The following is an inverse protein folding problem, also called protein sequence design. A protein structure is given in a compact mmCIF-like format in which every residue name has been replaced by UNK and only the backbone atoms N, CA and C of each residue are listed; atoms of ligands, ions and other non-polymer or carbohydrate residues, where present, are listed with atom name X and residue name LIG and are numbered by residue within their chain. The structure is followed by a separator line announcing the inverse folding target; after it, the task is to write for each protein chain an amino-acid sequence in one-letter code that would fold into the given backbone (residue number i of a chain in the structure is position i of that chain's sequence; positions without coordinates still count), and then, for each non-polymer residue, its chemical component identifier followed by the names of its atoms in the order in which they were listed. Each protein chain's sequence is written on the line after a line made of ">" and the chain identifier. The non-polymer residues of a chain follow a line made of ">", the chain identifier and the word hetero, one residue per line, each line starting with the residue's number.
data_IF_058833829210
#
_entry.id   IF_058833829210
#
_cell.length_a   1.000
_cell.length_b   1.000
_cell.length_c   1.000
_cell.angle_alpha   90.00
_cell.angle_beta   90.00
_cell.angle_gamma   90.00
#
_symmetry.space_group_name_H-M   'P 1'
#
loop_
_entity.id
_entity.type
_entity.pdbx_description
1 polymer ?
#
# COMPACT_ATOMS: atom_id res chain seq x y z
N UNK A 1 6.23 21.86 18.13
CA UNK A 1 6.19 20.45 18.03
C UNK A 1 5.58 20.39 16.71
N UNK A 2 5.55 21.06 15.66
CA UNK A 2 5.31 20.87 14.48
C UNK A 2 6.70 20.82 13.13
N UNK A 3 7.72 22.07 13.67
CA UNK A 3 9.21 21.35 13.05
C UNK A 3 9.76 20.39 13.23
N UNK A 4 9.66 19.82 14.40
CA UNK A 4 10.46 18.43 14.14
C UNK A 4 9.96 17.04 13.42
N UNK A 5 8.45 16.98 12.90
CA UNK A 5 8.12 16.15 12.22
C UNK A 5 8.66 16.74 10.72
N UNK A 6 8.79 18.11 10.54
CA UNK A 6 8.75 18.83 9.19
C UNK A 6 10.51 18.32 8.69
N UNK A 7 11.60 18.19 9.76
CA UNK A 7 12.99 17.43 9.55
C UNK A 7 12.57 16.13 9.28
N UNK A 8 11.93 15.18 10.12
CA UNK A 8 11.66 13.48 9.54
C UNK A 8 11.28 13.40 8.57
N UNK A 9 10.23 14.85 7.74
CA UNK A 9 9.79 14.41 6.53
C UNK A 9 10.92 14.53 5.48
N UNK A 10 11.50 15.47 5.56
CA UNK A 10 13.02 15.97 4.71
C UNK A 10 14.19 14.43 4.88
N UNK A 11 14.33 13.77 6.11
CA UNK A 11 15.14 12.40 6.62
C UNK A 11 14.64 11.59 5.60
N UNK A 12 13.27 11.24 6.09
CA UNK A 12 12.71 10.14 4.99
C UNK A 12 12.60 10.39 3.48
N UNK A 13 12.86 11.58 2.59
CA UNK A 13 12.70 11.77 1.48
C UNK A 13 14.55 12.11 1.21
N UNK A 14 15.22 12.14 1.92
CA UNK A 14 16.49 11.98 1.40
C UNK A 14 17.12 11.24 0.70
N UNK A 15 18.05 11.42 0.09
CA UNK A 15 18.86 9.96 -0.89
C UNK A 15 20.12 9.28 0.17
N UNK A 16 19.83 9.39 1.79
CA UNK A 16 20.72 8.78 2.82
C UNK A 16 20.38 7.02 1.92
N UNK A 17 21.00 6.43 2.25
CA UNK A 17 20.82 4.85 2.23
C UNK A 17 19.48 4.07 3.02
N UNK A 18 19.07 3.20 2.74
CA UNK A 18 17.83 2.74 3.25
C UNK A 18 17.51 2.16 4.89
N UNK A 19 18.89 1.59 4.55
CA UNK A 19 19.18 1.23 6.40
C UNK A 19 19.75 2.63 7.41
N UNK A 20 20.70 3.84 6.84
CA UNK A 20 20.83 4.47 7.68
C UNK A 20 19.41 5.63 8.06
N UNK A 21 18.75 5.50 7.06
CA UNK A 21 17.81 6.60 7.39
C UNK A 21 16.45 5.47 8.02
N UNK A 22 16.49 4.69 8.09
CA UNK A 22 15.06 3.37 9.27
C UNK A 22 16.10 3.72 10.44
N UNK A 23 17.11 3.46 10.63
CA UNK A 23 18.25 3.83 11.88
C UNK A 23 17.72 5.28 12.33
N UNK A 24 17.78 6.53 11.35
CA UNK A 24 17.89 7.98 12.42
C UNK A 24 16.42 7.91 12.37
N UNK A 25 15.16 7.35 11.78
CA UNK A 25 14.02 7.49 11.65
C UNK A 25 13.41 7.25 13.07
N UNK A 26 14.16 5.48 13.72
CA UNK A 26 13.71 4.73 15.05
C UNK A 26 14.51 5.82 16.02
N UNK A 27 15.55 6.54 15.80
CA UNK A 27 16.50 7.21 16.84
C UNK A 27 15.03 8.85 17.45
N UNK A 28 14.80 9.11 16.43
CA UNK A 28 13.64 10.45 16.68
C UNK A 28 12.21 9.61 17.06
N UNK A 29 11.74 8.22 16.66
CA UNK A 29 10.39 7.78 16.88
C UNK A 29 10.64 8.29 18.61
N UNK A 30 12.17 7.75 19.41
CA UNK A 30 12.61 7.81 20.62
C UNK A 30 11.83 9.21 21.45
N UNK A 31 11.91 10.12 20.88
CA UNK A 31 11.01 11.66 21.19
C UNK A 31 10.45 12.16 20.88
N UNK A 32 9.82 11.42 19.70
CA UNK A 32 8.54 11.54 19.15
C UNK A 32 7.36 10.70 19.77
N UNK A 33 7.38 9.72 20.11
CA UNK A 33 6.75 8.97 20.22
C UNK A 33 5.57 8.33 19.35
N UNK A 34 5.93 8.02 18.47
CA UNK A 34 4.95 7.78 17.20
C UNK A 34 4.73 6.49 16.81
N UNK A 35 5.69 5.65 17.83
CA UNK A 35 5.85 4.41 17.47
C UNK A 35 5.79 3.46 16.03
N UNK A 36 6.47 4.60 14.94
CA UNK A 36 6.79 3.91 13.70
C UNK A 36 7.41 2.79 13.69
N UNK A 37 7.89 2.32 14.44
CA UNK A 37 9.08 1.07 14.87
C UNK A 37 7.86 -0.30 14.20
N UNK A 38 6.65 -0.06 15.60
CA UNK A 38 5.70 -0.99 15.51
C UNK A 38 4.43 -0.92 14.49
N UNK A 39 4.43 0.41 13.75
CA UNK A 39 3.48 0.62 12.83
C UNK A 39 3.78 -0.06 11.76
N UNK A 40 2.54 -1.13 11.69
CA UNK A 40 2.44 -2.22 10.71
C UNK A 40 1.56 -1.74 9.75
N UNK A 41 1.49 -1.45 8.40
CA UNK A 41 0.68 -1.44 7.58
C UNK A 41 -0.68 -2.18 8.07
N UNK A 42 -1.60 -2.10 7.84
CA UNK A 42 -2.71 -2.85 8.00
C UNK A 42 -2.87 -3.39 6.54
N UNK A 43 -2.75 -4.97 6.43
CA UNK A 43 -2.45 -5.80 5.36
C UNK A 43 -3.89 -6.12 5.67
N UNK A 44 -5.05 -5.45 5.14
CA UNK A 44 -6.34 -5.73 5.26
C UNK A 44 -6.38 -6.87 4.58
N UNK A 45 -6.46 -8.42 5.48
CA UNK A 45 -6.31 -9.16 4.52
C UNK A 45 -7.95 -9.44 3.67
N UNK A 46 -7.19 -9.47 2.44
CA UNK A 46 -8.12 -9.71 1.40
C UNK A 46 -8.99 -10.86 1.07
N UNK A 47 -9.82 -11.24 1.02
CA UNK A 47 -10.98 -12.01 1.05
C UNK A 47 -10.74 -12.92 -0.12
N UNK A 48 -10.96 -14.35 -0.01
CA UNK A 48 -10.22 -15.66 -0.27
C UNK A 48 -11.17 -14.75 -2.11
N UNK A 49 -12.79 -14.41 -1.89
CA UNK A 49 -13.45 -14.35 -3.45
C UNK A 49 -12.31 -12.82 -4.10
N UNK A 50 -12.16 -12.12 -3.37
CA UNK A 50 -10.97 -11.29 -3.70
C UNK A 50 -10.12 -11.18 -4.20
N UNK A 51 -9.29 -12.31 -3.73
CA UNK A 51 -8.28 -13.15 -4.52
C UNK A 51 -8.16 -13.99 -5.87
N UNK A 52 -8.77 -14.12 -5.98
CA UNK A 52 -9.73 -15.36 -6.82
C UNK A 52 -9.99 -14.30 -8.14
N UNK A 53 -10.50 -13.26 -7.95
CA UNK A 53 -10.56 -12.26 -9.05
C UNK A 53 -9.28 -11.21 -9.42
N UNK A 54 -8.53 -11.39 -8.45
CA UNK A 54 -7.24 -10.56 -8.65
C UNK A 54 -6.32 -11.79 -9.54
N UNK A 55 -6.26 -13.18 -9.11
CA UNK A 55 -5.75 -13.66 -9.80
C UNK A 55 -6.15 -14.30 -11.54
N UNK A 56 -7.20 -13.90 -12.01
CA UNK A 56 -8.32 -14.62 -12.45
C UNK A 56 -7.39 -12.86 -13.40
N UNK A 57 -7.54 -11.33 -13.24
CA UNK A 57 -7.07 -10.57 -13.52
C UNK A 57 -5.62 -10.48 -13.83
N UNK A 58 -4.73 -10.95 -12.90
CA UNK A 58 -3.49 -11.24 -13.50
C UNK A 58 -3.28 -12.46 -14.93
N UNK A 59 -3.69 -13.62 -14.73
CA UNK A 59 -4.47 -14.32 -15.69
C UNK A 59 -4.73 -13.88 -17.37
N UNK A 60 -5.78 -12.68 -17.08
CA UNK A 60 -6.41 -12.38 -18.16
C UNK A 60 -5.35 -10.95 -18.86
N UNK A 61 -4.49 -10.88 -17.82
CA UNK A 61 -3.38 -10.04 -18.39
C UNK A 61 -2.61 -10.28 -18.77
N UNK A 62 -2.04 -11.46 -18.18
CA UNK A 62 -0.76 -12.23 -19.17
C UNK A 62 -1.43 -12.82 -20.43
N UNK A 63 -2.47 -12.85 -20.38
CA UNK A 63 -2.92 -13.38 -21.95
C UNK A 63 -3.33 -12.25 -22.55
N UNK A 64 -3.29 -11.30 -22.35
CA UNK A 64 -3.46 -9.75 -23.09
C UNK A 64 -5.13 -9.34 -23.49
N UNK A 65 -5.57 -10.38 -22.58
CA UNK A 65 -7.27 -9.90 -22.58
C UNK A 65 -7.53 -8.78 -21.99
N UNK A 66 -7.19 -7.52 -22.44
CA UNK A 66 -7.60 -6.07 -21.90
C UNK A 66 -9.45 -6.16 -21.62
N UNK A 67 -10.35 -6.40 -22.29
CA UNK A 67 -11.67 -6.32 -21.89
C UNK A 67 -12.37 -7.30 -20.67
N UNK A 68 -11.43 -8.64 -20.64
CA UNK A 68 -11.90 -9.40 -19.37
C UNK A 68 -11.14 -8.52 -18.39
N UNK A 69 -10.18 -8.18 -18.36
CA UNK A 69 -8.90 -7.29 -17.25
C UNK A 69 -10.44 -6.12 -16.03
N UNK A 70 -10.49 -5.83 -16.91
CA UNK A 70 -11.13 -4.47 -17.14
C UNK A 70 -13.09 -4.67 -16.57
N UNK A 71 -13.61 -5.39 -17.00
CA UNK A 71 -14.94 -6.17 -16.42
C UNK A 71 -14.34 -6.88 -14.64
N UNK A 72 -13.10 -7.28 -14.39
CA UNK A 72 -12.89 -7.87 -13.14
C UNK A 72 -12.19 -6.64 -12.37
N UNK A 73 -11.74 -6.38 -12.74
CA UNK A 73 -11.79 -4.46 -12.19
C UNK A 73 -13.02 -3.80 -11.58
N UNK A 74 -14.11 -3.80 -12.40
CA UNK A 74 -15.20 -3.55 -12.28
C UNK A 74 -15.75 -4.14 -11.46
N UNK A 75 -15.75 -5.75 -11.15
CA UNK A 75 -15.93 -6.56 -10.31
C UNK A 75 -15.98 -6.06 -8.84
N UNK A 76 -14.14 -6.08 -9.03
CA UNK A 76 -13.83 -5.73 -7.73
C UNK A 76 -14.25 -4.12 -7.18
N UNK A 77 -14.37 -3.76 -8.15
CA UNK A 77 -14.84 -2.35 -7.32
C UNK A 77 -16.30 -2.04 -6.58
N UNK A 78 -17.35 -3.23 -7.56
CA UNK A 78 -18.34 -2.88 -6.79
C UNK A 78 -18.29 -4.06 -5.48
N UNK A 79 -17.36 -4.58 -5.26
CA UNK A 79 -17.09 -5.10 -4.07
C UNK A 79 -16.62 -3.86 -2.64
N UNK A 80 -16.30 -3.39 -3.29
CA UNK A 80 -15.84 -1.98 -2.58
C UNK A 80 -13.98 -2.01 -2.23
N UNK A 81 -13.89 -3.11 -3.57
CA UNK A 81 -12.46 -3.10 -3.62
C UNK A 81 -11.60 -2.30 -4.94
N UNK A 82 -10.60 -1.46 -4.51
CA UNK A 82 -9.61 -0.56 -5.33
C UNK A 82 -8.43 -1.36 -5.83
N UNK A 83 -8.07 -1.60 -6.82
CA UNK A 83 -6.98 -2.30 -7.54
C UNK A 83 -5.92 -1.62 -7.96
N UNK A 84 -4.58 -1.29 -7.22
CA UNK A 84 -3.55 -0.61 -8.15
C UNK A 84 -2.09 -1.51 -8.70
N UNK A 85 -1.55 -0.88 -9.46
CA UNK A 85 -0.82 -2.17 -10.05
C UNK A 85 0.28 -1.50 -9.92
N UNK A 86 1.31 -1.94 -8.99
CA UNK A 86 2.61 -1.45 -8.15
C UNK A 86 3.70 -2.53 -9.26
N UNK A 87 5.29 -2.23 -9.18
CA UNK A 87 6.25 -2.86 -9.49
C UNK A 87 6.61 -4.23 -9.21
N UNK A 88 5.37 -4.43 -8.14
CA UNK A 88 5.55 -5.45 -7.11
C UNK A 88 4.75 -6.31 -7.32
N UNK A 89 3.76 -6.21 -7.81
CA UNK A 89 2.27 -6.89 -8.12
C UNK A 89 1.14 -6.16 -8.07
N UNK A 90 0.01 -6.64 -8.28
CA UNK A 90 -1.20 -5.70 -7.65
C UNK A 90 -1.46 -5.65 -6.04
N UNK A 91 -1.79 -4.32 -5.69
CA UNK A 91 -2.56 -4.35 -5.01
C UNK A 91 -3.97 -3.78 -4.39
N UNK A 92 -4.40 -4.50 -3.73
CA UNK A 92 -6.09 -4.38 -3.54
C UNK A 92 -6.15 -3.36 -2.00
N UNK A 93 -6.82 -2.47 -1.96
CA UNK A 93 -7.11 -2.09 -1.27
C UNK A 93 -8.68 -1.22 -1.12
N UNK A 94 -9.41 -1.76 0.62
CA UNK A 94 -11.09 -1.15 0.55
C UNK A 94 -10.93 0.47 0.59
N UNK A 95 -11.89 0.29 -0.63
CA UNK A 95 -11.92 1.57 -1.01
C UNK A 95 -13.66 2.13 0.53
N UNK A 96 -12.69 2.16 1.73
CA UNK A 96 -13.40 2.26 2.92
C UNK A 96 -14.48 3.42 2.46
N UNK A 97 -16.32 2.70 2.97
CA UNK A 97 -16.85 4.01 2.70
C UNK A 97 -16.68 4.97 3.47
N UNK A 98 -15.79 6.14 3.99
CA UNK A 98 -15.79 7.20 5.07
C UNK A 98 -17.53 7.69 5.16
N UNK A 99 -17.85 7.39 6.55
CA UNK A 99 -19.11 7.49 6.83
C UNK A 99 -18.31 9.19 8.04
#
# INVERSE_FOLDING_TARGET
>A
MPRALAVLWELVRSDLPPAVRRATVDQFDIVLGLRLAEWKAEVEAVPPDVAALLAQREAARAAKHWPLADELRDALKQLGWRVEDGANGQRATRCGSGT
#
